data_IF_656856586371
#
_entry.id   IF_656856586371
#
_cell.length_a   1.000
_cell.length_b   1.000
_cell.length_c   1.000
_cell.angle_alpha   90.00
_cell.angle_beta   90.00
_cell.angle_gamma   90.00
#
_symmetry.space_group_name_H-M   'P 1'
#
loop_
_entity.id
_entity.type
_entity.pdbx_description
1 polymer ?
#
# COMPACT_ATOMS: atom_id res chain seq x y z
N UNK A 1 -30.07 15.29 -5.19
CA UNK A 1 -29.20 14.80 -4.03
C UNK A 1 -27.89 13.99 -4.93
N UNK A 2 -27.94 13.73 -5.94
CA UNK A 2 -26.55 13.10 -6.63
C UNK A 2 -25.69 13.86 -6.83
N UNK A 3 -25.32 15.30 -6.69
CA UNK A 3 -24.03 15.59 -7.24
C UNK A 3 -23.43 15.77 -5.48
N UNK A 4 -23.88 15.53 -4.53
CA UNK A 4 -23.20 15.75 -2.94
C UNK A 4 -22.54 14.47 -3.10
N UNK A 5 -23.35 13.03 -3.31
CA UNK A 5 -22.96 11.26 -3.34
C UNK A 5 -21.83 11.49 -4.58
N UNK A 6 -21.61 12.32 -5.84
CA UNK A 6 -20.57 11.88 -6.65
C UNK A 6 -18.59 12.81 -6.18
N UNK A 7 -19.74 14.25 -5.64
CA UNK A 7 -18.34 14.84 -5.25
C UNK A 7 -17.54 14.21 -3.51
N UNK A 8 -18.36 13.23 -2.89
CA UNK A 8 -17.58 12.33 -1.77
C UNK A 8 -17.24 11.11 -2.33
N UNK A 9 -17.27 10.07 -3.39
CA UNK A 9 -16.86 9.28 -3.43
C UNK A 9 -15.26 9.53 -4.61
N UNK A 10 -15.60 10.61 -5.48
CA UNK A 10 -14.28 11.09 -6.18
C UNK A 10 -13.53 11.45 -4.75
N UNK A 11 -13.42 12.19 -3.70
CA UNK A 11 -12.54 12.65 -2.74
C UNK A 11 -12.20 11.46 -2.08
N UNK A 12 -12.86 10.66 -1.88
CA UNK A 12 -12.53 9.21 -1.56
C UNK A 12 -11.53 8.72 -1.76
N UNK A 13 -12.04 7.73 -3.33
CA UNK A 13 -11.09 7.51 -4.54
C UNK A 13 -9.73 8.39 -4.59
N UNK A 14 -10.05 9.78 -4.30
CA UNK A 14 -8.56 10.59 -4.62
C UNK A 14 -7.45 10.07 -3.46
N UNK A 15 -8.50 9.77 -2.17
CA UNK A 15 -7.03 9.97 -0.95
C UNK A 15 -6.56 8.29 -1.24
N UNK A 16 -7.68 7.38 -1.17
CA UNK A 16 -7.53 5.79 -1.49
C UNK A 16 -6.13 5.57 -2.57
N UNK A 17 -6.04 6.48 -3.70
CA UNK A 17 -5.46 6.47 -4.66
C UNK A 17 -4.16 7.00 -4.41
N UNK A 18 -3.59 8.28 -3.58
CA UNK A 18 -2.98 8.70 -2.81
C UNK A 18 -1.91 7.90 -1.82
N UNK A 19 -3.01 7.50 -0.68
CA UNK A 19 -2.60 6.49 0.20
C UNK A 19 -2.05 5.11 -0.30
N UNK A 20 -2.33 4.16 -1.42
CA UNK A 20 -2.69 2.94 -1.93
C UNK A 20 -0.70 2.54 -1.61
N UNK A 21 0.09 3.15 -2.10
CA UNK A 21 1.59 3.19 -1.62
C UNK A 21 2.07 3.37 -0.35
N UNK A 22 1.17 4.34 0.64
CA UNK A 22 1.81 3.92 2.12
C UNK A 22 0.80 2.99 2.31
N UNK A 23 -0.52 2.85 2.37
CA UNK A 23 -0.91 1.26 2.76
C UNK A 23 -0.30 -0.02 2.40
N UNK A 24 -0.19 -0.21 1.00
CA UNK A 24 0.38 -1.41 0.56
C UNK A 24 2.05 -1.52 1.25
N UNK A 25 2.39 -0.51 1.33
CA UNK A 25 3.69 -0.49 2.70
C UNK A 25 3.58 -0.89 3.61
N UNK A 26 2.55 -0.31 4.31
CA UNK A 26 2.08 -0.15 5.81
C UNK A 26 1.86 -1.88 6.24
N UNK A 27 1.30 -2.70 4.87
CA UNK A 27 0.72 -3.82 5.07
C UNK A 27 1.89 -4.07 5.09
N UNK A 28 2.73 -5.02 3.94
CA UNK A 28 4.27 -5.16 3.91
C UNK A 28 5.03 -5.04 4.77
N UNK A 29 5.55 -3.94 5.47
CA UNK A 29 6.06 -3.75 7.06
C UNK A 29 5.44 -4.28 8.13
N UNK A 30 4.07 -4.28 8.46
CA UNK A 30 3.35 -5.06 9.22
C UNK A 30 3.28 -6.78 9.00
N UNK A 31 3.48 -7.14 8.01
CA UNK A 31 3.50 -8.74 7.72
C UNK A 31 5.06 -8.89 8.19
N UNK A 32 5.79 -8.59 7.40
CA UNK A 32 7.97 -8.68 7.85
C UNK A 32 7.85 -8.72 9.15
N UNK A 33 7.15 -7.67 10.10
CA UNK A 33 7.60 -7.12 11.53
C UNK A 33 7.10 -8.08 12.30
N UNK A 34 5.87 -7.67 12.24
CA UNK A 34 4.72 -8.64 13.51
C UNK A 34 5.49 -9.57 13.56
N UNK A 35 5.35 -10.77 12.86
CA UNK A 35 5.94 -12.28 13.61
C UNK A 35 6.83 -12.12 15.00
N UNK A 36 7.92 -11.33 14.56
CA UNK A 36 9.16 -10.79 15.69
C UNK A 36 8.80 -9.93 16.37
N UNK A 37 8.31 -9.16 16.51
CA UNK A 37 7.64 -8.31 17.06
C UNK A 37 6.14 -8.83 18.60
N UNK A 38 5.80 -9.76 17.89
CA UNK A 38 4.44 -10.52 18.64
C UNK A 38 5.04 -11.68 19.64
N UNK A 39 6.61 -11.81 19.24
CA UNK A 39 6.91 -13.23 19.91
C UNK A 39 6.15 -14.85 19.34
N UNK A 40 5.29 -14.16 18.51
CA UNK A 40 4.36 -15.44 18.23
C UNK A 40 4.85 -16.40 17.57
N UNK A 41 5.69 -17.66 17.66
CA UNK A 41 6.02 -18.63 16.51
C UNK A 41 4.87 -19.03 15.88
N UNK A 42 3.79 -19.41 16.09
CA UNK A 42 2.26 -19.72 15.53
C UNK A 42 2.30 -18.95 14.20
N UNK A 43 2.73 -17.56 13.83
CA UNK A 43 2.68 -16.39 13.08
C UNK A 43 3.62 -16.58 12.36
N UNK A 44 4.68 -17.50 12.92
CA UNK A 44 5.90 -17.28 12.10
C UNK A 44 5.97 -18.70 10.93
N UNK A 45 4.98 -19.35 11.63
CA UNK A 45 4.38 -20.77 11.21
C UNK A 45 3.62 -20.46 9.47
N UNK A 46 2.96 -20.03 10.01
CA UNK A 46 1.95 -19.39 8.76
C UNK A 46 2.97 -18.91 7.52
N UNK A 47 4.09 -18.24 7.31
CA UNK A 47 4.92 -18.00 7.01
C UNK A 47 6.02 -18.82 6.70
N UNK A 48 6.17 -19.92 5.71
CA UNK A 48 7.44 -20.81 5.47
C UNK A 48 8.54 -20.12 5.59
N UNK A 49 9.88 -20.58 5.94
CA UNK A 49 10.87 -20.18 6.28
C UNK A 49 11.56 -19.66 4.44
N UNK A 50 11.43 -20.50 3.70
CA UNK A 50 12.12 -20.15 2.30
C UNK A 50 11.18 -19.59 1.59
N UNK A 51 10.16 -18.89 1.83
CA UNK A 51 9.30 -17.77 1.74
C UNK A 51 9.70 -16.49 1.99
N UNK A 52 10.66 -16.33 3.03
CA UNK A 52 10.90 -14.68 3.61
C UNK A 52 11.60 -13.82 2.66
N UNK A 53 12.41 -14.83 1.75
CA UNK A 53 13.42 -14.08 0.75
C UNK A 53 12.33 -13.13 -0.20
N UNK A 54 11.43 -14.16 -0.89
CA UNK A 54 10.80 -13.72 -1.45
C UNK A 54 9.63 -12.62 -1.12
N UNK A 55 9.22 -12.84 0.08
CA UNK A 55 8.25 -11.83 0.43
C UNK A 55 8.94 -10.38 0.86
N UNK A 56 10.25 -10.63 1.19
CA UNK A 56 11.14 -9.42 1.14
C UNK A 56 11.40 -8.79 -0.27
N UNK A 57 11.77 -9.38 -1.17
CA UNK A 57 12.07 -8.84 -2.30
C UNK A 57 10.88 -8.40 -3.34
N UNK A 58 9.32 -9.29 -3.14
CA UNK A 58 8.24 -8.68 -3.19
C UNK A 58 7.96 -7.15 -2.51
N UNK A 59 8.45 -7.25 -1.55
CA UNK A 59 8.21 -5.87 -0.64
C UNK A 59 9.10 -4.96 -1.36
N UNK A 60 10.17 -5.41 -1.44
CA UNK A 60 11.19 -4.08 -2.51
C UNK A 60 10.55 -3.96 -4.13
N UNK A 61 9.94 -4.91 -4.24
CA UNK A 61 9.59 -4.86 -5.86
C UNK A 61 8.28 -4.17 -5.87
N UNK A 62 7.44 -4.03 -4.85
CA UNK A 62 6.17 -3.10 -4.80
C UNK A 62 6.17 -2.03 -4.58
N UNK A 63 7.70 -1.86 -3.08
CA UNK A 63 8.20 -0.41 -2.97
C UNK A 63 8.43 0.11 -4.15
N UNK A 64 8.87 -0.14 -4.99
CA UNK A 64 9.65 0.54 -6.12
C UNK A 64 8.26 0.97 -7.48
N UNK A 65 7.58 -0.24 -7.40
CA UNK A 65 6.83 -0.35 -8.10
C UNK A 65 5.46 0.85 -8.00
N UNK A 66 5.46 0.95 -6.74
CA UNK A 66 4.71 1.49 -6.13
C UNK A 66 5.30 3.18 -5.78
N UNK A 67 6.24 3.38 -5.85
CA UNK A 67 7.02 4.67 -5.82
C UNK A 67 6.22 5.25 -5.72
N UNK A 68 6.22 6.95 -4.89
CA UNK A 68 5.24 8.01 -5.26
C UNK A 68 5.59 8.37 -6.33
N UNK A 69 4.88 8.60 -7.57
CA UNK A 69 4.83 9.48 -8.41
C UNK A 69 4.35 10.71 -8.20
N UNK A 70 4.30 11.92 -8.34
CA UNK A 70 3.71 13.07 -8.02
C UNK A 70 2.18 12.41 -8.18
N UNK A 71 1.56 12.35 -7.71
CA UNK A 71 -0.14 12.07 -8.08
C UNK A 71 -0.70 12.87 -8.96
N UNK A 72 -0.06 12.84 -10.14
CA UNK A 72 -0.61 13.41 -11.41
C UNK A 72 -1.63 12.24 -11.85
N UNK A 73 -2.48 13.16 -11.59
CA UNK A 73 -3.82 13.11 -12.46
C UNK A 73 -4.27 13.43 -13.52
N UNK A 74 -4.54 12.80 -14.89
CA UNK A 74 -4.78 13.53 -15.93
C UNK A 74 -5.24 14.40 -15.98
N UNK A 75 -6.11 14.93 -14.90
CA UNK A 75 -6.53 16.48 -14.31
C UNK A 75 -5.40 17.37 -13.98
N UNK A 76 -4.23 16.91 -12.88
CA UNK A 76 -3.18 17.97 -12.45
C UNK A 76 -2.52 18.27 -13.68
N UNK A 77 -2.85 17.99 -15.15
CA UNK A 77 -2.22 18.94 -15.96
C UNK A 77 -3.12 19.96 -16.37
N UNK A 78 -3.09 21.13 -15.25
CA UNK A 78 -3.55 22.43 -15.26
C UNK A 78 -2.36 23.28 -14.35
N UNK A 79 -1.28 23.77 -15.07
CA UNK A 79 -1.57 24.93 -15.70
C UNK A 79 -0.25 24.80 -16.93
N UNK A 80 -0.73 24.89 -18.26
CA UNK A 80 -0.23 25.54 -19.55
C UNK A 80 -0.98 26.73 -19.38
#
# INVERSE_FOLDING_TARGET
MTEHIVKWSDRIWDTLVRWRTWLVNAVLAVALVAPEVLQAPELAALVPPHWRPWLIASAFLLNILMRPRKAARARDFEAK
#
